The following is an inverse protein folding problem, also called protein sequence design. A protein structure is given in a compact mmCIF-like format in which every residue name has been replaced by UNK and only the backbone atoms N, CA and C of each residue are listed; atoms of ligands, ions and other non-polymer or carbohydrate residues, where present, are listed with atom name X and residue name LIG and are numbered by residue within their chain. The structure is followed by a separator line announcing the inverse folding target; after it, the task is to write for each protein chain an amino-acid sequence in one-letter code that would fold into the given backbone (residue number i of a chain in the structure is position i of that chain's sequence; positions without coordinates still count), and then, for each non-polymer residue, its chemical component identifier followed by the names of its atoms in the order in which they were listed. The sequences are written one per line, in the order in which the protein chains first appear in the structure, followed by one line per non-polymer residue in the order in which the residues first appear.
data_IF_167083418524
#
_entry.id   IF_167083418524
#
_cell.length_a   1.000
_cell.length_b   1.000
_cell.length_c   1.000
_cell.angle_alpha   90.00
_cell.angle_beta   90.00
_cell.angle_gamma   90.00
#
_symmetry.space_group_name_H-M   'P 1'
#
loop_
_entity.id
_entity.type
_entity.pdbx_description
1 polymer ?
#
# COMPACT_ATOMS: atom_id res chain seq x y z
N UNK A 1 30.31 43.90 8.74
CA UNK A 1 28.94 43.44 9.11
C UNK A 1 28.77 42.43 7.75
N UNK A 2 28.52 42.94 6.89
CA UNK A 2 28.78 42.50 5.49
C UNK A 2 29.90 40.80 5.48
N UNK A 3 30.97 41.24 5.69
CA UNK A 3 31.81 40.05 5.77
C UNK A 3 31.63 38.93 6.44
N UNK A 4 31.12 39.48 7.86
CA UNK A 4 31.11 38.40 9.09
C UNK A 4 30.09 37.25 8.12
N UNK A 5 28.67 37.12 7.90
CA UNK A 5 28.03 37.17 7.15
C UNK A 5 27.95 36.40 6.33
N UNK A 6 29.10 36.65 5.66
CA UNK A 6 29.30 35.20 4.59
C UNK A 6 30.40 34.67 4.74
N UNK A 7 31.37 35.17 5.78
CA UNK A 7 32.05 34.16 6.53
C UNK A 7 31.26 32.83 7.20
N UNK A 8 30.45 33.20 7.54
CA UNK A 8 29.22 32.08 8.41
C UNK A 8 28.43 31.49 7.87
N UNK A 9 27.98 31.59 6.47
CA UNK A 9 27.70 31.00 5.47
C UNK A 9 28.78 29.93 4.38
N UNK A 10 29.87 30.19 4.63
CA UNK A 10 30.62 29.29 4.02
C UNK A 10 31.19 28.51 4.72
N UNK A 11 31.36 29.34 6.21
CA UNK A 11 31.32 27.80 7.50
C UNK A 11 30.31 26.74 7.35
N UNK A 12 28.90 27.53 7.39
CA UNK A 12 27.44 26.32 7.20
C UNK A 12 27.95 25.02 6.52
N UNK A 13 27.95 25.98 4.91
CA UNK A 13 28.33 25.35 3.83
C UNK A 13 29.26 24.39 3.65
N UNK A 14 30.42 24.54 4.39
CA UNK A 14 31.91 23.93 4.01
C UNK A 14 31.13 22.18 5.02
N UNK A 15 31.18 22.90 6.50
CA UNK A 15 30.27 21.92 7.47
C UNK A 15 28.84 21.03 6.41
N UNK A 16 28.21 21.59 5.89
CA UNK A 16 27.26 20.52 5.61
C UNK A 16 27.72 19.38 3.91
N UNK A 17 28.89 20.31 3.49
CA UNK A 17 29.24 19.75 2.36
C UNK A 17 30.13 18.56 3.15
N UNK A 18 30.75 18.58 4.08
CA UNK A 18 31.38 17.31 4.82
C UNK A 18 30.44 16.08 5.38
N UNK A 19 29.19 16.73 5.93
CA UNK A 19 28.35 15.72 6.63
C UNK A 19 27.73 14.97 5.14
N UNK A 20 27.11 15.90 3.84
CA UNK A 20 26.47 15.52 3.15
C UNK A 20 26.86 14.08 2.64
N UNK A 21 27.89 14.01 2.27
CA UNK A 21 28.44 12.85 1.83
C UNK A 21 28.82 11.65 2.83
N UNK A 22 28.53 11.54 4.10
CA UNK A 22 28.38 10.80 5.08
C UNK A 22 27.29 10.37 5.26
N UNK A 23 26.16 11.16 4.88
CA UNK A 23 24.29 10.59 5.13
C UNK A 23 24.30 10.37 3.97
N UNK A 24 24.34 10.68 2.79
CA UNK A 24 24.07 10.13 1.55
C UNK A 24 24.88 8.10 1.67
N UNK A 25 25.82 8.18 1.93
CA UNK A 25 26.65 6.92 2.29
C UNK A 25 26.06 5.87 3.23
N UNK A 26 25.95 6.16 4.15
CA UNK A 26 24.76 5.64 5.26
C UNK A 26 22.98 5.57 4.68
N UNK A 27 22.84 6.80 4.01
CA UNK A 27 21.15 6.30 3.60
C UNK A 27 21.08 5.19 2.64
N UNK A 28 22.02 5.26 1.70
CA UNK A 28 21.80 4.45 0.65
C UNK A 28 22.13 2.58 0.75
N UNK A 29 23.27 2.75 2.14
CA UNK A 29 22.93 1.29 2.16
C UNK A 29 22.20 0.88 3.20
N UNK A 30 21.00 1.15 3.18
CA UNK A 30 19.92 1.23 3.70
C UNK A 30 19.47 0.19 3.18
N UNK A 31 18.89 -1.50 3.81
CA UNK A 31 17.76 -2.13 3.21
C UNK A 31 16.99 -1.78 2.66
N UNK A 32 16.03 -1.92 1.62
CA UNK A 32 14.85 -1.30 0.90
C UNK A 32 13.38 -0.99 2.03
N UNK A 33 13.16 -2.54 3.09
CA UNK A 33 12.12 -2.77 3.37
C UNK A 33 12.77 -2.89 5.08
N UNK A 34 11.99 -3.17 6.11
CA UNK A 34 12.07 -3.65 7.05
C UNK A 34 10.91 -4.47 7.67
N UNK A 35 11.33 -5.23 8.27
CA UNK A 35 9.99 -6.22 9.26
C UNK A 35 9.89 -5.75 10.72
N UNK A 36 8.43 -5.37 11.22
CA UNK A 36 8.39 -5.07 12.75
C UNK A 36 8.02 -6.41 13.48
N UNK A 37 8.54 -6.25 14.56
CA UNK A 37 8.04 -7.64 15.80
C UNK A 37 6.57 -8.15 15.59
N UNK A 38 5.96 -7.31 14.81
CA UNK A 38 4.02 -7.95 14.47
C UNK A 38 4.16 -8.71 13.13
N UNK A 39 5.35 -8.61 12.44
CA UNK A 39 5.49 -9.60 10.89
C UNK A 39 4.70 -8.44 9.99
N UNK A 40 4.74 -6.77 10.35
CA UNK A 40 4.11 -5.89 9.19
C UNK A 40 5.47 -5.13 9.09
N UNK A 41 5.21 -4.82 7.47
CA UNK A 41 6.63 -4.01 6.72
C UNK A 41 6.41 -2.70 6.75
N UNK A 42 7.60 -2.54 6.89
CA UNK A 42 7.66 -0.73 6.96
C UNK A 42 8.83 -0.43 5.97
N UNK A 43 8.87 0.52 5.45
CA UNK A 43 9.83 1.38 4.61
C UNK A 43 11.25 1.76 4.95
N UNK A 44 11.83 1.46 4.66
CA UNK A 44 13.39 1.99 5.76
C UNK A 44 13.86 3.32 5.00
N UNK A 45 13.32 4.16 4.68
CA UNK A 45 13.93 5.67 4.45
C UNK A 45 14.30 6.32 4.90
N UNK A 46 15.34 6.86 5.60
CA UNK A 46 15.98 7.81 6.86
C UNK A 46 15.45 9.30 6.01
N UNK A 47 14.98 9.95 7.01
CA UNK A 47 14.53 11.36 6.36
C UNK A 47 15.72 12.49 6.23
N UNK A 48 16.90 12.34 7.03
CA UNK A 48 17.92 12.90 6.80
C UNK A 48 18.06 12.95 5.08
N UNK A 49 18.03 11.87 4.30
CA UNK A 49 18.47 11.43 2.86
C UNK A 49 17.25 12.57 2.09
N UNK A 50 15.93 12.37 2.89
CA UNK A 50 14.80 13.51 2.24
C UNK A 50 15.20 14.95 2.36
N UNK A 51 16.41 15.15 3.61
CA UNK A 51 16.63 16.50 3.57
C UNK A 51 17.34 17.54 3.50
N UNK A 52 18.62 16.09 2.70
CA UNK A 52 19.93 16.46 1.50
C UNK A 52 19.24 16.85 0.26
N UNK A 53 17.99 15.94 0.18
CA UNK A 53 17.41 15.98 -1.22
C UNK A 53 16.89 17.79 -1.62
N UNK A 54 16.42 18.05 -0.22
CA UNK A 54 15.13 19.60 -0.42
C UNK A 54 16.51 20.40 -0.20
N UNK A 55 17.26 20.18 0.50
CA UNK A 55 18.70 21.41 0.55
C UNK A 55 19.44 21.20 -1.00
N UNK A 56 19.74 20.22 -1.32
CA UNK A 56 20.37 20.04 -2.69
C UNK A 56 19.38 21.05 -4.02
N UNK A 57 18.27 20.77 -4.02
CA UNK A 57 16.69 21.83 -4.52
C UNK A 57 17.17 23.53 -4.56
N UNK A 58 17.17 23.44 -3.22
CA UNK A 58 16.95 24.83 -2.58
C UNK A 58 18.84 25.68 -2.90
N UNK A 59 19.94 25.12 -2.77
CA UNK A 59 20.88 25.50 -3.07
C UNK A 59 21.52 25.65 -4.85
N UNK A 60 20.64 24.83 -5.57
CA UNK A 60 20.10 24.74 -6.82
C UNK A 60 19.37 26.32 -7.61
N UNK A 61 18.34 26.16 -7.03
CA UNK A 61 17.23 27.17 -6.96
C UNK A 61 18.43 29.00 -6.63
N UNK A 62 19.45 28.97 -5.86
CA UNK A 62 19.91 29.89 -5.15
C UNK A 62 21.28 30.40 -6.08
N UNK A 63 21.86 29.24 -7.52
CA UNK A 63 22.68 29.52 -8.04
C UNK A 63 24.16 29.10 -7.11
N UNK A 64 23.97 28.58 -6.12
CA UNK A 64 25.38 28.50 -4.86
C UNK A 64 26.12 27.79 -5.87
N UNK A 65 27.51 28.12 -6.10
CA UNK A 65 28.35 27.30 -6.37
C UNK A 65 29.33 26.00 -5.51
N UNK A 66 29.82 24.74 -5.75
CA UNK A 66 30.62 24.09 -4.78
C UNK A 66 29.75 22.98 -4.44
N UNK A 67 28.69 22.65 -4.88
CA UNK A 67 27.50 21.65 -4.23
C UNK A 67 28.59 20.23 -4.89
N UNK A 68 29.02 19.17 -3.86
CA UNK A 68 28.81 18.09 -3.61
C UNK A 68 28.82 17.43 -4.62
N UNK A 69 29.51 17.00 -5.74
CA UNK A 69 29.43 15.68 -6.66
C UNK A 69 28.31 14.77 -6.75
N UNK A 70 28.21 13.97 -5.59
CA UNK A 70 27.80 12.70 -4.99
C UNK A 70 25.92 13.79 -4.45
N UNK A 71 25.72 14.72 -3.84
CA UNK A 71 24.47 15.19 -3.61
C UNK A 71 24.11 15.43 -5.24
N UNK A 72 24.69 16.00 -6.53
CA UNK A 72 23.96 16.69 -7.63
C UNK A 72 23.71 14.97 -8.22
N UNK A 73 24.33 14.12 -8.02
CA UNK A 73 24.22 13.16 -8.43
C UNK A 73 22.81 12.45 -8.11
N UNK A 74 22.87 12.25 -7.27
CA UNK A 74 21.74 11.56 -6.22
C UNK A 74 20.50 12.23 -6.53
N UNK A 75 20.94 13.92 -6.25
CA UNK A 75 19.18 14.69 -6.81
C UNK A 75 19.35 14.66 -8.53
N UNK A 76 19.95 13.94 -9.31
CA UNK A 76 19.31 13.57 -10.32
C UNK A 76 18.65 12.16 -10.89
N UNK A 77 18.84 11.46 -9.75
CA UNK A 77 18.03 10.24 -9.14
C UNK A 77 17.06 10.48 -8.48
N UNK A 78 16.64 11.56 -8.32
CA UNK A 78 15.73 11.70 -7.09
C UNK A 78 14.39 11.38 -7.62
N UNK A 79 13.98 11.73 -8.97
CA UNK A 79 12.39 11.79 -9.71
C UNK A 79 12.53 10.11 -9.76
N UNK A 80 13.38 9.20 -9.75
CA UNK A 80 13.36 7.87 -10.06
C UNK A 80 13.31 7.27 -8.15
N UNK A 81 14.21 7.76 -7.64
CA UNK A 81 13.83 7.37 -6.30
C UNK A 81 12.29 7.83 -5.76
N UNK A 82 11.94 8.49 -6.00
CA UNK A 82 10.58 9.14 -5.85
C UNK A 82 9.72 8.30 -5.98
N UNK A 83 10.13 7.88 -7.36
CA UNK A 83 8.81 6.54 -8.25
C UNK A 83 9.24 5.04 -7.19
N UNK A 84 10.12 5.11 -7.16
CA UNK A 84 10.60 3.58 -6.82
C UNK A 84 9.79 3.74 -4.91
N UNK A 85 10.44 4.76 -4.21
CA UNK A 85 9.40 4.99 -2.95
C UNK A 85 7.89 4.99 -2.68
N UNK A 86 7.73 5.70 -4.06
CA UNK A 86 5.86 5.57 -3.78
C UNK A 86 5.31 3.74 -4.39
N UNK A 87 6.00 3.29 -5.13
CA UNK A 87 5.90 1.91 -5.33
C UNK A 87 5.64 1.19 -4.03
N UNK A 88 6.84 1.11 -3.37
CA UNK A 88 7.29 0.51 -2.19
C UNK A 88 6.35 1.27 -1.39
N UNK A 89 5.99 2.13 -0.92
CA UNK A 89 5.10 2.28 0.31
C UNK A 89 3.49 1.85 -0.34
N UNK A 90 3.12 1.53 -1.29
CA UNK A 90 1.85 0.74 -1.93
C UNK A 90 2.32 -0.58 -1.85
N UNK A 91 3.38 -1.51 -2.32
CA UNK A 91 3.96 -2.67 -1.74
C UNK A 91 3.00 -2.70 -0.14
N UNK A 92 4.02 -1.83 0.90
CA UNK A 92 3.64 -2.08 2.48
C UNK A 92 2.49 -2.09 2.43
N UNK A 93 1.74 -0.84 2.12
CA UNK A 93 0.31 -0.79 2.57
C UNK A 93 -0.42 -1.62 1.92
N UNK A 94 -0.53 -2.49 0.79
CA UNK A 94 -1.28 -3.25 0.36
C UNK A 94 -0.89 -4.97 1.12
N UNK A 95 0.11 -5.35 1.54
CA UNK A 95 0.63 -6.41 2.29
C UNK A 95 0.13 -6.27 3.72
N UNK A 96 0.16 -5.09 4.05
CA UNK A 96 -0.15 -4.78 5.35
C UNK A 96 -1.81 -4.87 5.50
N UNK A 97 -2.10 -4.28 4.26
CA UNK A 97 -3.41 -4.83 4.82
C UNK A 97 -4.06 -6.10 4.42
N UNK A 98 -3.58 -6.86 3.48
CA UNK A 98 -3.66 -9.06 3.23
C UNK A 98 -3.65 -9.27 4.71
N UNK A 99 -2.48 -8.70 5.42
CA UNK A 99 -2.13 -9.66 6.60
C UNK A 99 -3.38 -9.05 7.78
N UNK A 100 -3.60 -7.81 7.61
CA UNK A 100 -4.90 -7.39 8.69
C UNK A 100 -6.38 -7.92 8.31
N UNK A 101 -6.41 -8.07 7.01
CA UNK A 101 -7.97 -7.96 6.59
C UNK A 101 -8.43 -9.39 6.51
N UNK A 102 -7.15 -10.07 6.52
CA UNK A 102 -7.45 -11.79 5.63
C UNK A 102 -8.37 -12.38 6.99
N UNK A 103 -9.58 -13.23 6.98
CA UNK A 103 -9.81 -14.37 7.81
C UNK A 103 -8.74 -15.41 7.85
N UNK A 104 -8.79 -16.06 9.07
CA UNK A 104 -8.22 -17.62 8.49
C UNK A 104 -8.45 -18.10 7.85
N UNK A 105 -9.71 -18.19 7.14
CA UNK A 105 -9.91 -18.84 6.42
C UNK A 105 -9.75 -18.47 4.63
N UNK A 106 -10.04 -17.32 4.49
CA UNK A 106 -9.33 -16.65 3.24
C UNK A 106 -7.99 -16.81 3.24
N UNK A 107 -7.23 -16.88 4.56
CA UNK A 107 -5.77 -16.90 4.41
C UNK A 107 -5.01 -18.39 4.10
N UNK A 108 -5.66 -19.82 4.35
CA UNK A 108 -5.78 -20.94 3.52
C UNK A 108 -5.65 -20.53 2.38
N UNK A 109 -6.41 -20.39 1.49
CA UNK A 109 -6.33 -20.32 -0.16
C UNK A 109 -4.76 -19.53 -0.38
N UNK A 110 -5.28 -18.21 0.32
CA UNK A 110 -4.25 -17.46 -0.25
C UNK A 110 -2.55 -17.71 -0.12
N UNK A 111 -3.03 -19.17 1.09
CA UNK A 111 -1.25 -18.86 1.41
C UNK A 111 0.15 -19.53 0.89
N UNK A 112 -0.40 -20.00 -0.27
CA UNK A 112 1.24 -20.53 -1.32
C UNK A 112 1.82 -19.32 -1.76
N UNK A 113 0.53 -18.31 -2.47
CA UNK A 113 0.78 -16.87 -2.75
C UNK A 113 1.63 -16.05 -2.34
N UNK A 114 1.08 -16.17 -0.83
CA UNK A 114 1.83 -14.96 0.05
C UNK A 114 2.67 -15.40 0.49
N UNK A 115 3.36 -16.49 0.77
CA UNK A 115 4.56 -17.85 0.45
C UNK A 115 5.51 -17.39 -0.32
N UNK A 116 5.25 -17.12 -1.68
CA UNK A 116 5.86 -16.93 -3.07
C UNK A 116 6.34 -15.46 -2.67
N UNK A 117 5.35 -14.28 -2.32
CA UNK A 117 5.32 -12.99 -1.98
C UNK A 117 6.62 -12.68 -1.05
N UNK A 118 6.46 -13.61 0.35
CA UNK A 118 7.69 -13.59 1.13
C UNK A 118 8.63 -13.64 0.63
N UNK A 119 9.23 -14.65 0.33
CA UNK A 119 10.30 -15.21 -0.64
C UNK A 119 11.31 -14.06 -1.12
N UNK A 120 9.94 -13.07 -1.92
CA UNK A 120 10.88 -11.74 -2.96
C UNK A 120 10.85 -10.98 -1.66
N UNK A 121 10.18 -10.86 -0.98
CA UNK A 121 9.76 -9.73 -0.08
C UNK A 121 11.37 -9.49 1.02
N UNK A 122 11.46 -11.25 1.15
CA UNK A 122 12.82 -11.39 1.94
C UNK A 122 13.93 -11.11 1.59
N UNK A 123 14.44 -11.03 0.01
CA UNK A 123 15.65 -10.91 -0.65
C UNK A 123 15.52 -8.77 -0.51
N UNK A 124 13.87 -8.57 -0.83
CA UNK A 124 14.50 -6.99 -0.75
C UNK A 124 15.11 -6.49 0.87
N UNK A 125 14.70 -7.17 1.90
CA UNK A 125 14.37 -6.91 3.49
C UNK A 125 16.29 -7.39 3.89
N UNK A 126 16.51 -8.70 3.02
CA UNK A 126 18.36 -8.82 3.72
C UNK A 126 19.30 -8.46 2.40
N UNK A 127 19.01 -8.34 1.49
CA UNK A 127 20.37 -7.93 0.24
C UNK A 127 19.96 -6.58 -0.41
N UNK A 128 18.49 -6.22 -0.73
CA UNK A 128 18.83 -5.60 -1.67
C UNK A 128 18.76 -3.81 -0.95
N UNK A 129 19.64 -3.31 -1.49
CA UNK A 129 19.92 -1.53 -0.95
C UNK A 129 19.56 -0.60 -1.65
N UNK A 130 19.11 0.62 -0.86
CA UNK A 130 18.81 2.05 -2.37
C UNK A 130 20.03 2.22 -3.00
N UNK A 131 20.87 1.73 -2.87
CA UNK A 131 22.61 1.73 -4.18
C UNK A 131 22.40 0.85 -4.49
N UNK A 132 21.83 -0.15 -4.82
CA UNK A 132 22.03 -1.43 -5.88
C UNK A 132 20.82 -2.16 -6.08
N UNK A 133 19.57 -1.47 -5.88
CA UNK A 133 18.49 -1.93 -5.90
C UNK A 133 18.06 -2.24 -7.60
N UNK A 134 17.66 -3.43 -8.33
CA UNK A 134 16.58 -3.45 -9.42
C UNK A 134 15.49 -3.08 -9.76
N UNK A 135 15.20 -2.10 -10.52
CA UNK A 135 13.83 -1.25 -10.77
C UNK A 135 13.09 -2.67 -11.70
N UNK A 136 13.16 -3.39 -12.40
CA UNK A 136 12.56 -4.78 -12.47
C UNK A 136 11.81 -4.97 -11.72
N UNK A 137 12.77 -5.41 -10.98
CA UNK A 137 12.57 -6.17 -9.04
C UNK A 137 11.46 -6.18 -8.56
N UNK A 138 11.84 -4.46 -8.23
CA UNK A 138 10.35 -3.72 -7.85
C UNK A 138 8.93 -3.43 -8.27
N UNK A 139 9.39 -3.31 -9.60
CA UNK A 139 8.12 -3.63 -10.26
C UNK A 139 7.48 -4.99 -10.57
N UNK A 140 8.05 -5.93 -10.40
CA UNK A 140 7.66 -7.74 -10.21
C UNK A 140 6.89 -7.57 -8.92
N UNK A 141 7.33 -7.11 -7.81
CA UNK A 141 6.65 -6.93 -6.82
C UNK A 141 5.95 -6.19 -6.68
N UNK A 142 5.27 -5.13 -7.29
CA UNK A 142 4.58 -4.24 -7.33
C UNK A 142 3.27 -4.57 -7.99
N UNK A 143 3.48 -5.46 -9.11
CA UNK A 143 2.63 -6.41 -9.60
C UNK A 143 2.29 -7.09 -9.12
N UNK A 144 2.88 -8.09 -8.40
CA UNK A 144 2.42 -9.27 -7.86
C UNK A 144 1.36 -9.29 -6.76
N UNK A 145 1.92 -8.37 -5.58
CA UNK A 145 1.24 -7.94 -4.58
C UNK A 145 0.13 -6.80 -4.86
N UNK A 146 0.29 -5.82 -5.90
CA UNK A 146 -1.53 -5.24 -6.49
C UNK A 146 -2.29 -6.52 -7.04
N UNK A 147 -2.09 -7.31 -8.10
CA UNK A 147 -2.82 -8.57 -8.56
C UNK A 147 -3.54 -9.26 -6.71
N UNK A 148 -2.84 -9.18 -6.00
CA UNK A 148 -3.41 -10.06 -4.86
C UNK A 148 -4.24 -9.28 -4.36
N UNK A 149 -3.76 -8.06 -3.92
CA UNK A 149 -4.56 -7.20 -3.47
C UNK A 149 -5.77 -6.68 -3.93
N UNK A 150 -6.21 -6.58 -5.00
CA UNK A 150 -7.24 -6.44 -5.55
C UNK A 150 -8.19 -7.41 -5.96
N UNK A 151 -7.55 -8.52 -6.33
CA UNK A 151 -8.25 -10.20 -6.29
C UNK A 151 -8.80 -10.39 -4.75
N UNK A 152 -8.74 -9.98 -3.71
CA UNK A 152 -8.98 -9.96 -1.77
C UNK A 152 -9.91 -8.94 -2.31
N UNK A 153 -9.56 -7.61 -2.56
CA UNK A 153 -10.65 -6.66 -2.56
C UNK A 153 -11.99 -6.72 -3.44
N UNK A 154 -11.90 -7.69 -4.43
CA UNK A 154 -12.88 -7.90 -5.55
C UNK A 154 -13.83 -9.05 -5.08
N UNK A 155 -13.08 -10.46 -4.43
CA UNK A 155 -13.64 -11.33 -3.04
C UNK A 155 -14.61 -10.77 -2.20
N UNK A 156 -13.81 -9.72 -1.36
CA UNK A 156 -14.31 -9.63 -0.36
C UNK A 156 -15.53 -8.88 -0.80
N UNK A 157 -15.99 -7.66 -2.07
CA UNK A 157 -16.78 -6.86 -2.63
C UNK A 157 -18.14 -8.26 -3.01
N UNK A 158 -17.39 -9.12 -3.74
CA UNK A 158 -18.65 -9.58 -4.17
C UNK A 158 -19.23 -10.60 -3.31
N UNK A 159 -18.92 -11.17 -2.09
CA UNK A 159 -19.51 -11.87 -0.91
C UNK A 159 -20.26 -10.68 -0.22
N UNK A 160 -19.43 -9.27 0.16
CA UNK A 160 -20.50 -8.31 0.57
C UNK A 160 -22.14 -8.20 -0.23
N UNK A 161 -21.47 -7.99 -1.86
CA UNK A 161 -22.72 -7.93 -2.98
C UNK A 161 -24.01 -9.37 -2.20
N UNK A 162 -23.83 -10.36 -2.17
CA UNK A 162 -24.23 -11.90 -2.11
C UNK A 162 -24.48 -11.68 -0.72
N UNK A 163 -24.32 -10.94 0.28
CA UNK A 163 -24.72 -11.68 1.60
C UNK A 163 -25.96 -10.01 1.55
N UNK A 164 -25.52 -8.75 1.32
CA UNK A 164 -26.73 -8.12 1.12
C UNK A 164 -27.97 -8.50 0.41
N UNK A 165 -27.56 -9.00 -0.65
CA UNK A 165 -29.06 -9.48 -1.41
C UNK A 165 -29.79 -10.45 -0.60
N UNK A 166 -29.10 -11.16 0.10
CA UNK A 166 -29.80 -12.64 0.95
C UNK A 166 -30.48 -11.89 2.21
N UNK A 167 -29.28 -11.09 2.49
CA UNK A 167 -30.37 -9.89 3.22
C UNK A 167 -31.41 -9.49 3.16
N UNK A 168 -31.07 -8.53 1.99
CA UNK A 168 -32.39 -8.10 1.35
C UNK A 168 -33.54 -8.53 1.47
N UNK A 169 -33.97 -9.99 1.03
CA UNK A 169 -35.03 -11.00 1.19
C UNK A 169 -35.23 -11.30 2.56
N UNK A 170 -34.49 -11.92 2.91
CA UNK A 170 -33.89 -13.01 4.38
C UNK A 170 -34.21 -11.88 5.37
N UNK A 171 -33.94 -10.67 5.69
CA UNK A 171 -34.87 -9.54 6.93
C UNK A 171 -36.25 -10.04 6.60
N UNK A 172 -37.35 -10.06 5.29
CA UNK A 172 -38.30 -9.64 5.10
C UNK A 172 -38.87 -10.97 5.29
N UNK A 173 -39.85 -11.07 6.59
CA UNK A 173 -40.92 -12.54 6.83
C UNK A 173 -41.59 -12.21 5.49
N UNK A 174 -41.79 -14.02 4.85
CA UNK A 174 -42.58 -14.43 3.87
C UNK A 174 -44.21 -14.12 4.09
N UNK A 175 -44.30 -14.05 5.15
CA UNK A 175 -46.00 -13.82 5.73
C UNK A 175 -45.97 -12.71 7.06
N UNK A 176 -46.89 -12.24 6.83
CA UNK A 176 -47.16 -10.72 7.97
C UNK A 176 -48.77 -10.66 7.99
N UNK A 177 -48.74 -10.27 9.47
CA UNK A 177 -49.98 -9.82 10.10
C UNK A 177 -50.15 -8.76 9.49
N UNK A 178 -51.52 -7.95 8.64
CA UNK A 178 -51.76 -6.81 8.83
C UNK A 178 -52.02 -6.24 9.84
N UNK A 179 -51.80 -6.62 11.24
CA UNK A 179 -52.43 -5.87 12.29
C UNK A 179 -51.83 -6.60 13.41
N UNK A 180 -51.53 -6.33 14.49
CA UNK A 180 -51.55 -7.06 15.95
C UNK A 180 -52.64 -8.26 15.64
N UNK A 181 -54.00 -8.17 15.68
CA UNK A 181 -55.22 -8.65 15.46
C UNK A 181 -55.57 -9.47 14.26
N UNK A 182 -55.05 -9.27 13.38
CA UNK A 182 -55.30 -9.87 12.51
C UNK A 182 -55.05 -11.06 12.17
N UNK A 183 -55.48 -12.08 11.76
CA UNK A 183 -54.89 -13.51 10.92
C UNK A 183 -53.33 -12.91 10.08
N UNK A 184 -53.05 -13.86 9.77
CA UNK A 184 -52.07 -14.44 8.85
C UNK A 184 -52.51 -14.38 7.30
N UNK A 185 -52.18 -13.09 6.27
CA UNK A 185 -52.59 -12.83 5.17
C UNK A 185 -52.34 -13.66 4.28
N UNK A 186 -53.11 -14.42 3.50
CA UNK A 186 -53.00 -15.68 2.21
C UNK A 186 -53.20 -15.15 1.31
N UNK A 187 -53.61 -14.00 0.93
CA UNK A 187 -54.27 -13.86 -0.42
C UNK A 187 -53.00 -13.96 -1.21
N UNK A 188 -52.10 -12.82 -1.04
CA UNK A 188 -50.99 -12.98 -2.21
C UNK A 188 -49.74 -13.94 -1.67
N UNK A 189 -50.28 -15.13 -1.59
CA UNK A 189 -49.40 -16.10 -0.94
C UNK A 189 -48.22 -16.65 -2.61
N UNK A 190 -48.86 -16.84 -3.10
CA UNK A 190 -48.62 -16.78 -4.82
C UNK A 190 -47.39 -15.93 -5.09
N UNK A 191 -47.76 -14.90 -5.23
CA UNK A 191 -47.43 -13.60 -5.86
C UNK A 191 -45.97 -13.69 -5.10
N UNK A 192 -46.26 -13.15 -3.71
CA UNK A 192 -44.79 -13.45 -2.93
C UNK A 192 -43.73 -14.58 -3.08
N UNK A 193 -44.44 -15.50 -2.88
CA UNK A 193 -43.21 -16.55 -3.71
C UNK A 193 -42.85 -16.92 -4.35
N UNK A 194 -43.69 -16.29 -5.41
CA UNK A 194 -43.15 -16.06 -6.79
C UNK A 194 -41.63 -14.78 -7.00
N UNK A 195 -42.16 -13.88 -6.25
CA UNK A 195 -41.37 -12.73 -5.88
C UNK A 195 -39.59 -13.33 -4.97
N UNK A 196 -39.95 -14.23 -4.01
CA UNK A 196 -39.06 -14.72 -3.37
C UNK A 196 -37.96 -15.60 -4.38
N UNK A 197 -37.99 -16.67 -5.18
CA UNK A 197 -37.78 -17.74 -5.53
C UNK A 197 -37.28 -16.60 -6.63
N UNK A 198 -37.76 -15.88 -7.63
CA UNK A 198 -36.98 -15.07 -8.16
C UNK A 198 -35.81 -14.11 -7.55
N UNK A 199 -35.82 -13.93 -6.46
CA UNK A 199 -34.96 -13.35 -5.50
C UNK A 199 -33.73 -14.26 -5.23
N UNK A 200 -34.05 -15.26 -4.94
CA UNK A 200 -33.21 -16.58 -4.87
C UNK A 200 -32.65 -16.59 -5.93
N UNK A 201 -33.52 -17.10 -7.16
CA UNK A 201 -32.29 -17.15 -8.40
C UNK A 201 -31.54 -15.88 -8.52
N UNK A 202 -31.86 -14.83 -8.30
CA UNK A 202 -30.94 -13.64 -8.94
C UNK A 202 -29.83 -13.54 -8.12
N UNK A 203 -29.71 -13.94 -6.36
CA UNK A 203 -28.87 -14.35 -5.85
C UNK A 203 -27.68 -15.35 -6.26
N UNK A 204 -28.38 -16.70 -6.45
CA UNK A 204 -27.85 -17.64 -7.23
C UNK A 204 -26.64 -17.57 -7.92
N UNK A 205 -27.35 -16.80 -9.51
CA UNK A 205 -26.78 -16.34 -10.05
C UNK A 205 -25.35 -15.36 -10.09
N UNK A 206 -25.16 -14.43 -9.03
CA UNK A 206 -24.49 -13.92 -8.55
C UNK A 206 -23.06 -15.13 -7.56
N UNK A 207 -23.50 -15.66 -7.44
CA UNK A 207 -22.26 -17.47 -6.49
C UNK A 207 -21.87 -18.11 -7.34
N UNK A 208 -22.81 -18.27 -8.24
CA UNK A 208 -22.18 -18.64 -9.60
C UNK A 208 -21.39 -18.13 -10.66
N UNK A 209 -21.17 -16.95 -10.74
CA UNK A 209 -20.16 -15.91 -11.20
C UNK A 209 -19.11 -16.05 -10.48
#
# INVERSE_FOLDING_TARGET
MLTLLQDFEEKIFNDWSKSVSTIIDNGMNVNLLKRDDKNLLEMNFIEPLTNVLTEVKYLKSIDKQGIPEKALTLFDLNNELWETRLKMTRIVEWYNEIITDTHKTEFNIIRDEIETIDAVLEEAISVQTWQMYEKAYVSEMHSKVKDLNERIKRSHKNIQMILEQIRSFGSTPLYERKDLKSLIVLEDRDQRLARRKNNCKTARILIDK
#
